data_IF_821825224435
#
_entry.id   IF_821825224435
#
_cell.length_a   1.000
_cell.length_b   1.000
_cell.length_c   1.000
_cell.angle_alpha   90.00
_cell.angle_beta   90.00
_cell.angle_gamma   90.00
#
_symmetry.space_group_name_H-M   'P 1'
#
loop_
_entity.id
_entity.type
_entity.pdbx_description
1 polymer ?
#
# COMPACT_ATOMS: atom_id res chain seq x y z
N UNK A 1 1.52 30.98 -45.21
CA UNK A 1 1.57 29.91 -45.42
C UNK A 1 1.30 28.77 -44.81
N UNK A 2 -0.08 28.05 -45.41
CA UNK A 2 -0.47 26.91 -44.98
C UNK A 2 0.52 25.87 -45.27
N UNK A 3 1.60 25.00 -44.11
CA UNK A 3 2.02 24.17 -44.18
C UNK A 3 1.44 22.53 -44.51
N UNK A 4 1.72 22.03 -45.10
CA UNK A 4 1.10 20.99 -45.75
C UNK A 4 1.42 19.87 -44.27
N UNK A 5 0.30 18.86 -43.54
CA UNK A 5 0.41 17.81 -42.78
C UNK A 5 1.04 16.95 -43.40
N UNK A 6 2.33 16.35 -42.45
CA UNK A 6 3.23 15.49 -42.76
C UNK A 6 2.58 14.24 -42.35
N UNK A 7 1.92 14.28 -41.39
CA UNK A 7 1.26 13.13 -40.20
C UNK A 7 -0.11 12.93 -39.99
N UNK A 8 -0.96 12.16 -40.31
CA UNK A 8 -2.03 12.41 -39.78
C UNK A 8 -2.59 12.81 -38.59
N UNK A 9 -3.42 13.47 -38.30
CA UNK A 9 -3.97 13.66 -36.83
C UNK A 9 -4.34 12.41 -35.93
N UNK A 10 -5.27 11.17 -36.34
CA UNK A 10 -4.94 10.44 -35.61
C UNK A 10 -3.85 9.64 -35.45
N UNK A 11 -3.00 9.44 -35.92
CA UNK A 11 -1.20 8.54 -35.94
C UNK A 11 -0.45 9.61 -34.90
N UNK A 12 -0.64 11.46 -35.10
CA UNK A 12 -0.15 11.93 -34.01
C UNK A 12 -0.43 11.74 -32.45
N UNK A 13 -2.00 11.51 -32.54
CA UNK A 13 -2.81 11.16 -31.20
C UNK A 13 -2.69 9.87 -30.54
N UNK A 14 -2.35 8.95 -31.49
CA UNK A 14 -1.87 7.31 -30.66
C UNK A 14 -1.15 7.50 -30.71
N UNK A 15 0.14 7.90 -31.03
CA UNK A 15 2.24 8.37 -30.57
C UNK A 15 1.75 9.03 -29.34
N UNK A 16 1.40 10.12 -29.43
CA UNK A 16 1.32 10.71 -28.21
C UNK A 16 0.21 10.41 -26.79
N UNK A 17 -0.49 9.06 -27.14
CA UNK A 17 -1.14 8.53 -26.06
C UNK A 17 -0.42 7.09 -26.28
N UNK A 18 0.47 7.07 -26.89
CA UNK A 18 1.66 5.36 -26.11
C UNK A 18 2.88 6.18 -25.65
N UNK A 19 3.88 7.52 -25.69
CA UNK A 19 4.23 8.33 -25.35
C UNK A 19 3.93 8.45 -24.03
N UNK A 20 2.64 8.68 -23.33
CA UNK A 20 2.14 9.09 -21.96
C UNK A 20 1.74 7.87 -21.44
N UNK A 21 1.77 6.91 -21.87
CA UNK A 21 1.32 5.24 -21.51
C UNK A 21 2.88 5.23 -20.76
N UNK A 22 4.01 4.95 -21.70
CA UNK A 22 5.49 4.73 -21.35
C UNK A 22 6.03 5.94 -20.73
N UNK A 23 5.45 6.74 -20.22
CA UNK A 23 6.46 8.07 -19.30
C UNK A 23 6.65 7.42 -18.10
N UNK A 24 7.60 7.84 -17.53
CA UNK A 24 7.80 7.44 -16.13
C UNK A 24 6.98 7.69 -14.65
N UNK A 25 6.56 9.09 -15.34
CA UNK A 25 5.44 9.62 -14.49
C UNK A 25 4.09 8.93 -14.73
N UNK A 26 3.45 8.08 -14.96
CA UNK A 26 2.71 7.36 -15.13
C UNK A 26 2.53 5.93 -15.08
N UNK A 27 3.56 5.29 -16.22
CA UNK A 27 3.73 4.14 -16.16
C UNK A 27 4.82 3.99 -14.73
N UNK A 28 4.74 3.12 -13.66
CA UNK A 28 6.05 3.18 -12.96
C UNK A 28 7.41 1.83 -13.57
N UNK A 29 8.76 2.28 -13.25
CA UNK A 29 9.53 1.64 -14.09
C UNK A 29 9.58 0.41 -13.81
N UNK A 30 9.86 -0.42 -15.13
CA UNK A 30 10.01 -1.97 -15.09
C UNK A 30 10.80 -2.42 -14.05
N UNK A 31 10.23 -3.43 -13.16
CA UNK A 31 10.65 -4.65 -12.39
C UNK A 31 11.86 -5.50 -12.97
N UNK A 32 12.63 -4.83 -13.49
CA UNK A 32 13.58 -5.89 -13.92
C UNK A 32 13.60 -7.15 -13.12
N UNK A 33 12.90 -7.81 -13.60
CA UNK A 33 13.76 -9.61 -13.02
C UNK A 33 14.80 -9.77 -13.11
N UNK A 34 16.01 -8.73 -12.64
CA UNK A 34 17.24 -9.00 -12.88
C UNK A 34 17.42 -9.22 -11.34
N UNK A 35 19.22 -9.48 -10.50
CA UNK A 35 19.75 -9.63 -9.65
C UNK A 35 20.32 -8.21 -8.68
N UNK A 36 19.63 -6.92 -8.82
CA UNK A 36 19.80 -5.42 -8.78
C UNK A 36 18.67 -5.56 -7.95
N UNK A 37 18.97 -5.25 -6.33
CA UNK A 37 18.31 -4.68 -5.51
C UNK A 37 17.51 -4.17 -5.18
N UNK A 38 18.37 -2.71 -5.37
CA UNK A 38 18.09 -1.06 -4.59
C UNK A 38 17.12 -1.10 -6.35
N UNK A 39 17.26 -1.66 -7.19
CA UNK A 39 17.12 -0.48 -9.00
C UNK A 39 15.25 0.12 -8.74
N UNK A 40 15.22 1.22 -8.70
CA UNK A 40 13.96 2.04 -8.44
C UNK A 40 13.60 2.64 -7.05
N UNK A 41 14.53 2.32 -6.09
CA UNK A 41 14.64 2.36 -4.57
C UNK A 41 15.59 3.68 -4.08
N UNK A 42 16.52 3.23 -5.14
CA UNK A 42 17.89 4.32 -5.14
C UNK A 42 18.29 5.59 -5.73
N UNK A 43 19.01 6.51 -5.03
CA UNK A 43 19.07 8.11 -5.52
C UNK A 43 19.91 8.57 -5.22
N UNK A 44 20.48 9.56 -5.68
CA UNK A 44 21.48 10.22 -5.87
C UNK A 44 21.05 11.41 -4.16
N UNK A 45 21.70 11.58 -3.37
CA UNK A 45 21.57 12.43 -1.93
C UNK A 45 22.14 14.51 -2.80
N UNK A 46 23.07 14.42 -3.90
CA UNK A 46 23.29 15.56 -4.12
C UNK A 46 22.39 16.27 -5.20
N UNK A 47 21.30 15.75 -6.33
CA UNK A 47 20.68 15.91 -6.69
C UNK A 47 19.43 15.51 -7.17
N UNK A 48 18.97 14.48 -6.05
CA UNK A 48 17.53 13.73 -6.04
C UNK A 48 17.19 12.91 -7.52
N UNK A 49 18.30 12.41 -8.37
CA UNK A 49 17.71 12.07 -9.36
C UNK A 49 17.97 10.59 -9.13
N UNK A 50 17.59 9.56 -9.67
CA UNK A 50 17.49 7.92 -9.45
C UNK A 50 18.63 7.75 -9.94
N UNK A 51 19.44 6.74 -9.50
CA UNK A 51 20.57 5.68 -9.18
C UNK A 51 20.29 4.64 -10.42
N UNK A 52 21.18 4.80 -11.54
CA UNK A 52 21.12 3.84 -12.72
C UNK A 52 22.11 3.00 -12.59
N UNK A 53 22.21 1.62 -12.87
CA UNK A 53 22.91 0.36 -13.09
C UNK A 53 24.17 0.54 -14.12
N UNK A 54 25.35 0.80 -13.97
CA UNK A 54 26.02 1.27 -15.14
C UNK A 54 27.07 -0.38 -15.26
N UNK A 55 27.39 -0.75 -16.10
CA UNK A 55 28.17 -2.08 -16.20
C UNK A 55 29.71 -1.44 -16.65
N UNK A 56 30.86 -2.02 -16.54
CA UNK A 56 32.40 -2.10 -16.77
C UNK A 56 32.97 -3.45 -17.28
N UNK A 57 33.58 -3.29 -18.23
CA UNK A 57 34.27 -4.17 -18.51
C UNK A 57 33.88 -5.93 -19.20
N UNK A 58 32.93 -5.38 -20.20
CA UNK A 58 32.39 -5.86 -20.79
C UNK A 58 30.78 -6.46 -20.14
N UNK A 59 30.66 -6.39 -18.61
CA UNK A 59 29.69 -6.27 -17.76
C UNK A 59 29.68 -7.02 -16.58
N UNK A 60 31.34 -7.27 -16.14
CA UNK A 60 31.86 -8.05 -15.23
C UNK A 60 31.69 -7.09 -14.05
N UNK A 61 32.21 -5.67 -14.03
CA UNK A 61 31.51 -4.96 -12.72
C UNK A 61 30.18 -4.48 -12.99
N UNK A 62 29.59 -3.98 -12.27
CA UNK A 62 28.61 -3.15 -11.92
C UNK A 62 28.04 -1.82 -11.04
N UNK A 63 27.72 -1.07 -11.03
CA UNK A 63 27.58 0.34 -10.32
C UNK A 63 26.51 0.56 -10.13
N UNK A 64 26.10 1.27 -9.12
CA UNK A 64 25.14 2.37 -9.19
C UNK A 64 25.78 4.02 -9.68
N UNK A 65 25.20 3.89 -10.28
CA UNK A 65 25.74 5.50 -10.89
C UNK A 65 24.41 6.88 -11.08
N UNK A 66 24.36 8.04 -10.82
CA UNK A 66 23.36 8.72 -10.21
C UNK A 66 23.28 9.16 -12.19
N UNK A 67 21.86 9.27 -12.26
CA UNK A 67 21.21 9.29 -14.05
C UNK A 67 21.52 10.56 -14.66
N UNK A 68 21.76 11.65 -13.66
CA UNK A 68 22.36 12.97 -14.48
C UNK A 68 24.07 13.11 -14.33
N UNK A 69 24.55 12.31 -13.38
CA UNK A 69 26.39 11.81 -13.62
C UNK A 69 26.37 11.21 -15.48
N UNK A 70 25.39 10.26 -15.21
CA UNK A 70 25.66 9.48 -16.35
C UNK A 70 25.32 9.44 -17.66
N UNK A 71 24.52 11.28 -17.47
CA UNK A 71 23.96 11.64 -19.29
C UNK A 71 24.90 12.93 -19.11
N UNK A 72 25.25 13.44 -18.58
CA UNK A 72 26.14 15.09 -18.39
C UNK A 72 27.23 14.88 -17.73
N UNK A 73 27.79 13.59 -17.07
CA UNK A 73 29.20 13.73 -16.73
C UNK A 73 28.86 14.48 -14.90
N UNK A 74 30.71 15.21 -14.74
CA UNK A 74 30.40 15.61 -13.43
C UNK A 74 30.11 17.10 -13.94
N UNK A 75 30.00 17.76 -14.64
CA UNK A 75 29.10 18.85 -14.70
C UNK A 75 27.59 18.89 -14.23
N UNK A 76 27.60 17.93 -14.45
CA UNK A 76 25.74 17.50 -14.20
C UNK A 76 25.24 17.28 -12.87
N UNK A 77 26.59 16.21 -12.20
CA UNK A 77 26.26 15.45 -10.47
C UNK A 77 27.69 15.17 -10.33
N UNK A 78 28.12 15.60 -9.45
CA UNK A 78 29.65 15.07 -8.63
C UNK A 78 29.24 13.83 -7.70
N UNK A 79 28.06 13.24 -7.92
CA UNK A 79 28.15 12.48 -7.46
C UNK A 79 29.00 11.08 -7.60
N UNK A 80 29.31 10.34 -6.35
CA UNK A 80 30.32 9.22 -6.56
C UNK A 80 29.20 7.61 -6.99
N UNK A 81 30.27 7.63 -7.88
CA UNK A 81 29.65 6.11 -8.56
C UNK A 81 29.63 5.12 -7.35
N UNK A 82 29.19 4.01 -7.13
CA UNK A 82 29.49 2.96 -6.29
C UNK A 82 29.31 1.58 -6.87
N UNK A 83 29.93 0.89 -6.60
CA UNK A 83 30.28 -0.61 -7.02
C UNK A 83 28.57 -1.24 -6.15
N UNK A 84 27.51 -1.90 -7.24
CA UNK A 84 26.90 -2.69 -7.23
C UNK A 84 26.87 -3.72 -5.68
N UNK A 85 27.82 -4.37 -5.89
CA UNK A 85 27.41 -5.46 -4.57
C UNK A 85 28.17 -4.85 -3.03
N UNK A 86 28.63 -3.70 -3.16
CA UNK A 86 28.81 -2.96 -1.85
C UNK A 86 27.46 -2.39 -1.38
N UNK A 87 27.13 -1.29 -1.99
CA UNK A 87 25.97 -1.05 -2.04
C UNK A 87 25.02 -1.92 -1.37
N UNK A 88 24.60 -3.10 -2.22
CA UNK A 88 23.60 -3.92 -1.70
C UNK A 88 23.78 -4.81 -0.67
N UNK A 89 25.06 -4.86 0.01
CA UNK A 89 25.18 -6.04 0.88
C UNK A 89 25.23 -4.82 2.55
N UNK A 90 25.57 -3.41 2.18
CA UNK A 90 25.54 -2.40 3.39
C UNK A 90 23.96 -2.10 3.45
N UNK A 91 23.42 -2.16 1.97
CA UNK A 91 21.80 -1.56 2.67
C UNK A 91 20.99 -2.76 3.53
N UNK A 92 21.97 -4.16 2.59
CA UNK A 92 21.12 -5.57 3.58
C UNK A 92 21.58 -5.43 4.76
N UNK A 93 22.22 -5.69 5.00
CA UNK A 93 23.13 -5.58 6.69
C UNK A 93 22.89 -4.54 7.45
N UNK A 94 22.91 -3.52 6.73
CA UNK A 94 21.79 -2.43 7.89
C UNK A 94 20.58 -2.32 8.65
N UNK A 95 19.48 -3.04 7.51
CA UNK A 95 17.83 -3.92 7.56
C UNK A 95 18.31 -4.42 8.36
N UNK A 96 18.83 -5.77 7.83
CA UNK A 96 19.11 -6.80 9.17
C UNK A 96 19.15 -6.63 10.35
N UNK A 97 20.48 -6.01 10.34
CA UNK A 97 21.20 -5.94 12.05
C UNK A 97 20.67 -4.64 12.66
N UNK A 98 20.00 -3.49 11.93
CA UNK A 98 19.73 -2.38 13.12
C UNK A 98 17.98 -2.13 12.54
N UNK A 99 17.38 -2.61 11.68
CA UNK A 99 15.80 -2.64 11.80
C UNK A 99 15.47 -3.73 11.55
N UNK A 100 15.24 -4.53 11.45
CA UNK A 100 14.90 -6.03 12.02
C UNK A 100 14.87 -6.27 13.51
N UNK A 101 15.54 -5.79 14.01
CA UNK A 101 15.69 -6.10 15.75
C UNK A 101 14.17 -5.99 16.33
N UNK A 102 13.43 -6.85 16.84
CA UNK A 102 12.32 -7.11 17.76
C UNK A 102 11.74 -5.25 18.41
N UNK A 103 12.77 -4.91 19.22
CA UNK A 103 12.92 -3.92 19.92
C UNK A 103 12.94 -2.44 19.13
N UNK A 104 13.55 -2.53 18.29
CA UNK A 104 13.68 -1.50 17.03
C UNK A 104 12.33 -1.08 16.33
N UNK A 105 11.79 -2.79 15.80
CA UNK A 105 10.41 -2.34 15.35
C UNK A 105 9.28 -1.86 15.90
N UNK A 106 9.03 -2.64 17.96
CA UNK A 106 8.42 -2.11 18.34
C UNK A 106 8.22 -0.31 18.19
N UNK A 107 9.79 -0.19 18.71
CA UNK A 107 9.50 1.27 19.06
C UNK A 107 9.15 2.19 17.53
N UNK A 108 9.31 1.64 16.69
CA UNK A 108 9.85 2.36 15.36
C UNK A 108 7.93 2.46 14.77
N UNK A 109 6.75 0.93 15.71
CA UNK A 109 5.42 0.81 15.25
C UNK A 109 4.83 1.21 16.61
N UNK A 110 5.28 1.74 17.31
CA UNK A 110 4.41 1.66 18.58
C UNK A 110 3.43 2.98 18.49
N UNK A 111 3.92 4.50 18.33
CA UNK A 111 3.17 5.35 17.56
C UNK A 111 1.90 5.27 16.81
N UNK A 112 1.89 4.33 15.98
CA UNK A 112 1.34 3.98 14.75
C UNK A 112 0.42 2.55 15.78
N UNK A 113 0.76 2.26 16.12
CA UNK A 113 -0.26 0.97 17.11
C UNK A 113 -0.94 1.82 18.45
N UNK A 114 -0.51 2.59 18.90
CA UNK A 114 -1.58 3.42 19.89
C UNK A 114 -2.25 4.12 19.18
N UNK A 115 -2.62 4.51 17.91
CA UNK A 115 -3.28 5.48 17.20
C UNK A 115 -4.59 4.16 16.76
N UNK A 116 -3.96 3.25 16.41
CA UNK A 116 -4.90 2.04 15.62
C UNK A 116 -5.41 1.46 17.17
N UNK A 117 -5.25 1.35 17.63
CA UNK A 117 -5.83 1.13 19.15
C UNK A 117 -6.78 1.70 19.73
N UNK A 118 -6.31 3.48 19.97
CA UNK A 118 -7.35 4.34 20.08
C UNK A 118 -9.07 4.40 19.27
N UNK A 119 -8.45 4.20 18.10
CA UNK A 119 -9.18 4.21 16.95
C UNK A 119 -10.41 2.62 16.91
N UNK A 120 -9.61 1.48 17.31
CA UNK A 120 -10.52 0.82 17.58
C UNK A 120 -11.52 0.65 18.75
N UNK A 121 -10.80 0.85 19.92
CA UNK A 121 -11.67 1.64 20.89
C UNK A 121 -12.73 2.48 20.47
N UNK A 122 -12.31 4.00 19.93
CA UNK A 122 -13.46 4.37 19.75
C UNK A 122 -14.57 4.08 18.78
N UNK A 123 -14.18 3.30 17.44
CA UNK A 123 -15.06 2.62 16.84
C UNK A 123 -15.78 1.88 17.49
N UNK A 124 -15.51 1.13 18.81
CA UNK A 124 -16.05 -0.06 19.54
C UNK A 124 -17.10 0.46 20.07
N UNK A 125 -16.94 1.97 20.77
CA UNK A 125 -17.93 2.74 21.70
C UNK A 125 -18.90 3.61 20.73
N UNK A 126 -18.04 3.41 19.51
CA UNK A 126 -19.60 4.24 18.83
C UNK A 126 -20.24 3.18 18.76
N UNK A 127 -19.94 1.78 17.92
CA UNK A 127 -21.03 0.95 17.64
C UNK A 127 -22.09 0.35 18.78
N UNK A 128 -21.17 0.54 19.95
CA UNK A 128 -22.13 0.36 20.91
C UNK A 128 -23.54 1.43 21.12
N UNK A 129 -23.03 2.35 21.07
CA UNK A 129 -24.25 3.27 20.88
C UNK A 129 -24.76 3.40 19.86
N UNK A 130 -24.91 3.04 18.93
CA UNK A 130 -25.63 2.71 17.72
C UNK A 130 -26.01 1.60 18.14
N UNK A 131 -25.82 0.52 18.81
CA UNK A 131 -26.78 -0.23 19.03
C UNK A 131 -27.60 -0.21 19.87
N UNK A 132 -27.52 0.72 20.89
CA UNK A 132 -28.01 1.45 21.79
C UNK A 132 -29.58 2.08 21.35
N UNK A 133 -28.74 2.70 20.60
CA UNK A 133 -29.86 3.76 20.11
C UNK A 133 -31.19 2.65 19.11
N UNK A 134 -30.69 1.87 18.05
CA UNK A 134 -31.59 0.62 17.81
C UNK A 134 -32.24 0.11 18.92
N UNK A 135 -32.00 -0.95 19.83
CA UNK A 135 -32.43 -1.10 20.63
C UNK A 135 -33.86 -0.13 21.51
N UNK A 136 -33.66 1.46 21.90
CA UNK A 136 -34.23 1.95 22.41
C UNK A 136 -35.49 2.18 21.74
N UNK A 137 -35.07 2.20 20.06
CA UNK A 137 -36.08 2.79 19.24
C UNK A 137 -37.22 1.37 19.46
N UNK A 138 -36.58 -0.09 19.44
CA UNK A 138 -37.24 -1.10 19.18
C UNK A 138 -38.17 -1.56 20.56
N UNK A 139 -37.87 -1.21 21.94
CA UNK A 139 -38.29 -0.72 22.98
C UNK A 139 -39.66 0.17 23.05
N UNK A 140 -39.20 1.38 22.43
CA UNK A 140 -40.38 1.94 22.11
C UNK A 140 -41.71 1.40 21.15
N UNK A 141 -41.26 0.90 20.29
CA UNK A 141 -42.26 0.35 19.11
C UNK A 141 -43.12 -0.53 19.78
N UNK A 142 -41.83 -1.59 20.75
CA UNK A 142 -42.95 -2.65 21.44
C UNK A 142 -44.05 -2.04 22.19
N UNK A 143 -43.67 -1.31 22.56
CA UNK A 143 -44.43 -0.57 24.39
C UNK A 143 -45.71 0.42 23.15
N UNK A 144 -45.68 0.79 21.92
CA UNK A 144 -46.80 1.02 21.14
C UNK A 144 -47.23 0.12 20.76
N UNK A 145 -47.15 -1.07 20.00
CA UNK A 145 -47.90 -2.09 19.14
C UNK A 145 -48.52 -2.79 20.79
N UNK A 146 -47.93 -3.24 21.67
CA UNK A 146 -48.45 -3.37 23.20
C UNK A 146 -49.52 -2.78 23.60
N UNK A 147 -49.65 -1.17 23.25
CA UNK A 147 -50.59 -0.25 23.50
C UNK A 147 -52.11 -0.83 22.62
N UNK A 148 -51.29 -0.58 21.45
CA UNK A 148 -52.09 -0.89 20.20
C UNK A 148 -52.80 -2.41 20.19
N UNK A 149 -52.90 -3.50 20.81
CA UNK A 149 -52.68 -4.98 20.71
C UNK A 149 -54.04 -4.58 22.18
N UNK A 150 -53.85 -3.81 22.96
CA UNK A 150 -54.87 -3.52 24.28
C UNK A 150 -55.53 -2.68 24.06
N UNK A 151 -55.98 -2.19 22.62
CA UNK A 151 -56.84 -1.59 22.57
C UNK A 151 -57.16 -0.15 23.04
N UNK A 152 -55.71 0.73 23.76
CA UNK A 152 -55.67 1.61 24.03
C UNK A 152 -55.39 3.26 23.11
N UNK A 153 -55.02 2.58 22.14
CA UNK A 153 -55.09 3.85 20.79
C UNK A 153 -55.41 3.02 19.18
N UNK A 154 -56.56 4.09 18.88
CA UNK A 154 -56.90 3.73 17.40
C UNK A 154 -55.77 3.72 16.38
N UNK A 155 -55.56 2.39 15.25
CA UNK A 155 -54.77 2.44 14.37
C UNK A 155 -54.89 3.42 13.02
N UNK A 156 -56.13 4.39 13.17
CA UNK A 156 -56.57 4.98 12.57
C UNK A 156 -55.69 6.57 12.52
N UNK A 157 -55.21 6.68 13.64
CA UNK A 157 -54.42 7.69 14.27
C UNK A 157 -53.14 8.03 13.40
N UNK A 158 -53.06 9.15 12.47
CA UNK A 158 -52.28 9.59 12.06
C UNK A 158 -50.60 9.74 12.64
N UNK A 159 -51.07 10.64 13.70
CA UNK A 159 -49.84 11.18 14.29
C UNK A 159 -49.17 9.41 15.16
N UNK A 160 -49.84 8.59 14.99
CA UNK A 160 -49.44 7.16 16.11
C UNK A 160 -48.73 6.55 14.91
N UNK A 161 -49.20 6.56 13.23
CA UNK A 161 -48.87 6.18 12.77
C UNK A 161 -47.07 6.85 11.69
N UNK A 162 -46.98 7.98 11.87
CA UNK A 162 -45.93 8.64 11.79
C UNK A 162 -45.06 8.26 12.76
N UNK A 163 -45.12 8.39 14.29
CA UNK A 163 -44.03 8.13 14.90
C UNK A 163 -43.79 6.81 14.63
N UNK A 164 -44.52 5.37 14.45
CA UNK A 164 -44.15 4.02 14.19
C UNK A 164 -43.22 4.54 12.83
N UNK A 165 -43.52 4.97 11.75
CA UNK A 165 -42.46 5.27 11.06
C UNK A 165 -41.38 6.00 11.13
N UNK A 166 -40.79 6.42 11.93
CA UNK A 166 -40.21 7.47 12.39
C UNK A 166 -38.83 6.71 13.35
N UNK A 167 -39.86 6.00 13.81
CA UNK A 167 -39.15 5.52 15.13
C UNK A 167 -38.35 3.61 14.51
N UNK A 168 -39.48 3.06 13.60
CA UNK A 168 -38.97 2.21 12.15
C UNK A 168 -37.35 2.72 11.83
N UNK A 169 -37.29 3.86 11.01
CA UNK A 169 -36.51 4.96 10.66
C UNK A 169 -35.28 4.59 10.94
N UNK A 170 -35.43 5.15 12.57
CA UNK A 170 -34.38 5.41 13.56
C UNK A 170 -33.64 4.07 13.83
N UNK A 171 -34.59 2.82 13.81
CA UNK A 171 -33.80 1.68 14.22
C UNK A 171 -33.23 1.00 13.54
N UNK A 172 -33.62 1.12 12.03
CA UNK A 172 -33.08 0.09 10.83
C UNK A 172 -31.56 0.93 10.45
N UNK A 173 -31.92 2.45 10.50
CA UNK A 173 -30.66 3.60 9.71
C UNK A 173 -29.91 3.23 11.28
N UNK A 174 -29.91 2.91 12.43
CA UNK A 174 -29.04 2.99 13.84
C UNK A 174 -28.37 1.41 13.48
N UNK A 175 -29.50 0.40 12.40
CA UNK A 175 -28.43 -1.09 12.61
C UNK A 175 -27.96 -1.09 11.73
N UNK A 176 -28.30 0.18 10.48
CA UNK A 176 -27.27 -0.21 9.21
C UNK A 176 -25.76 0.54 9.20
N UNK A 177 -26.03 1.24 10.44
CA UNK A 177 -24.93 2.04 10.86
C UNK A 177 -23.70 1.10 11.71
N UNK A 178 -24.37 0.64 12.24
CA UNK A 178 -23.59 -0.01 13.06
C UNK A 178 -22.59 -1.32 12.12
N UNK A 179 -23.40 -1.96 11.87
CA UNK A 179 -23.21 -3.30 10.59
C UNK A 179 -22.00 -2.62 9.92
N UNK A 180 -22.01 -1.11 9.06
CA UNK A 180 -21.11 -0.43 8.72
C UNK A 180 -19.95 -0.45 9.11
N UNK A 181 -19.89 -0.18 10.28
CA UNK A 181 -18.93 0.41 10.88
C UNK A 181 -18.15 -1.09 11.62
N UNK A 182 -18.99 -2.12 12.09
CA UNK A 182 -18.28 -3.74 12.24
C UNK A 182 -17.44 -3.72 10.81
N UNK A 183 -18.27 -3.77 10.08
CA UNK A 183 -17.41 -4.05 8.47
C UNK A 183 -16.26 -3.19 8.19
N UNK A 184 -15.86 -2.33 9.10
CA UNK A 184 -15.10 -1.59 8.63
C UNK A 184 -13.50 -1.91 10.07
N UNK A 185 -13.75 -2.39 11.38
CA UNK A 185 -13.51 -2.65 11.88
C UNK A 185 -12.71 -4.03 11.72
N UNK A 186 -13.75 -5.18 10.91
CA UNK A 186 -13.61 -6.31 10.57
C UNK A 186 -11.58 -6.03 9.26
N UNK A 187 -12.27 -5.22 8.86
CA UNK A 187 -10.90 -4.87 7.23
C UNK A 187 -9.83 -4.23 7.76
N UNK A 188 -10.14 -3.89 9.27
CA UNK A 188 -8.68 -3.43 9.89
C UNK A 188 -7.53 -4.48 9.92
N UNK A 189 -7.73 -5.87 10.12
CA UNK A 189 -6.81 -6.77 10.01
C UNK A 189 -6.86 -7.59 11.34
N UNK A 190 -5.82 -8.62 11.56
CA UNK A 190 -6.10 -8.69 12.93
C UNK A 190 -4.57 -7.80 13.73
N UNK A 191 -4.86 -8.04 15.32
CA UNK A 191 -4.30 -7.17 16.01
C UNK A 191 -2.71 -7.67 15.97
N UNK A 192 -1.98 -6.30 15.95
CA UNK A 192 -0.02 -6.87 15.87
C UNK A 192 -0.20 -7.15 17.26
N UNK A 193 0.63 -8.17 18.02
CA UNK A 193 0.86 -8.36 19.08
C UNK A 193 2.82 -8.29 19.35
N UNK A 194 3.52 -8.14 20.15
CA UNK A 194 4.80 -8.16 20.22
C UNK A 194 5.14 -9.63 19.60
N UNK A 195 4.45 -10.81 19.96
CA UNK A 195 4.59 -11.93 19.75
C UNK A 195 5.28 -12.16 17.64
N UNK A 196 3.94 -11.17 17.26
CA UNK A 196 3.91 -11.33 15.70
C UNK A 196 4.83 -10.45 15.35
N UNK A 197 5.61 -8.87 15.53
CA UNK A 197 6.70 -8.59 15.70
C UNK A 197 7.48 -9.15 15.71
N UNK A 198 7.78 -10.13 16.96
CA UNK A 198 9.40 -10.93 16.85
C UNK A 198 9.31 -12.24 15.65
N UNK A 199 7.93 -12.78 15.42
CA UNK A 199 7.85 -13.82 14.06
C UNK A 199 8.13 -13.08 12.91
N UNK A 200 8.21 -11.86 12.40
CA UNK A 200 7.70 -11.49 11.75
C UNK A 200 9.89 -10.90 11.11
N UNK A 201 10.26 -10.01 12.34
CA UNK A 201 11.64 -9.70 12.55
C UNK A 201 12.27 -11.01 11.89
N UNK A 202 11.91 -12.40 12.38
CA UNK A 202 12.66 -13.55 12.55
C UNK A 202 12.55 -14.44 11.45
N UNK A 203 11.38 -14.29 10.83
CA UNK A 203 11.26 -14.82 9.06
C UNK A 203 12.13 -13.75 8.28
N UNK A 204 11.44 -12.26 8.08
CA UNK A 204 12.49 -11.21 7.22
C UNK A 204 13.83 -11.25 7.17
N UNK A 205 14.41 -11.59 8.45
CA UNK A 205 15.48 -11.72 8.51
C UNK A 205 15.89 -13.15 7.79
N UNK A 206 15.76 -14.25 8.07
CA UNK A 206 16.09 -15.61 7.70
C UNK A 206 16.05 -15.28 5.68
N UNK A 207 14.73 -14.52 5.17
CA UNK A 207 14.64 -14.29 4.12
C UNK A 207 15.43 -13.53 3.58
N UNK A 208 15.97 -12.34 3.78
CA UNK A 208 17.08 -11.32 3.92
C UNK A 208 18.40 -12.25 3.64
N UNK A 209 18.59 -13.28 4.44
CA UNK A 209 20.03 -14.06 3.79
C UNK A 209 19.97 -14.74 3.01
N UNK A 210 19.06 -15.16 2.48
CA UNK A 210 18.79 -16.30 0.62
C UNK A 210 19.47 -15.29 -0.37
N UNK A 211 20.14 -15.56 -0.81
CA UNK A 211 20.97 -14.66 -2.16
C UNK A 211 20.09 -15.05 -2.78
N UNK A 212 19.30 -16.11 -3.21
CA UNK A 212 18.39 -16.09 -4.13
C UNK A 212 17.32 -16.00 -4.40
N UNK A 213 16.59 -14.86 -5.20
CA UNK A 213 14.95 -15.35 -5.29
C UNK A 213 14.67 -13.53 -4.94
N UNK A 214 13.39 -12.84 -5.74
CA UNK A 214 12.38 -12.01 -5.96
C UNK A 214 12.48 -11.59 -4.39
N UNK A 215 12.25 -12.71 -3.69
CA UNK A 215 12.43 -12.53 -2.24
C UNK A 215 12.53 -11.35 -1.34
N UNK A 216 13.92 -11.12 -1.46
CA UNK A 216 14.85 -10.82 -0.74
C UNK A 216 14.23 -9.30 -0.94
N UNK A 217 14.58 -8.59 -2.03
CA UNK A 217 14.07 -7.56 -2.96
C UNK A 217 12.76 -7.38 -2.39
N UNK A 218 11.60 -7.45 -2.03
CA UNK A 218 9.96 -7.79 -1.99
C UNK A 218 10.54 -7.15 -0.57
N UNK A 219 11.28 -8.24 0.23
CA UNK A 219 11.58 -7.58 1.76
C UNK A 219 12.27 -6.39 1.83
N UNK A 220 13.18 -6.00 0.83
CA UNK A 220 13.86 -4.82 1.30
C UNK A 220 12.84 -3.72 0.65
N UNK A 221 12.23 -3.41 -0.31
CA UNK A 221 10.99 -2.93 -0.63
C UNK A 221 10.14 -2.42 -0.22
N UNK A 222 9.69 -3.36 0.95
CA UNK A 222 8.80 -2.96 2.00
C UNK A 222 9.13 -2.43 3.29
N UNK A 223 10.21 -2.55 3.19
CA UNK A 223 11.02 -2.11 4.99
C UNK A 223 11.75 -0.50 4.47
N UNK A 224 12.14 -0.51 3.30
CA UNK A 224 12.88 0.87 2.32
C UNK A 224 12.55 0.80 1.16
N UNK A 225 11.88 2.49 1.51
CA UNK A 225 11.03 2.63 -0.12
C UNK A 225 11.89 3.96 -0.52
N UNK A 226 12.70 4.37 0.48
CA UNK A 226 13.67 5.57 -0.50
C UNK A 226 15.25 5.08 0.29
N UNK A 227 16.23 5.51 -0.94
CA UNK A 227 17.83 5.31 -0.17
C UNK A 227 18.21 5.97 -0.86
N UNK A 228 18.95 7.04 0.10
CA UNK A 228 19.95 8.34 -0.75
C UNK A 228 20.98 7.81 -0.20
N UNK A 229 22.13 8.23 -1.49
CA UNK A 229 23.47 7.51 -1.62
C UNK A 229 24.44 9.08 -1.88
N UNK A 230 25.19 9.11 -0.38
CA UNK A 230 25.79 10.54 -0.48
C UNK A 230 27.21 9.81 -0.47
N UNK A 231 28.31 11.08 -0.76
CA UNK A 231 29.94 10.42 -0.35
C UNK A 231 29.92 9.61 1.11
N UNK A 232 29.69 10.53 2.25
CA UNK A 232 30.07 10.07 3.56
C UNK A 232 28.66 9.09 4.12
N UNK A 233 27.77 9.20 3.84
CA UNK A 233 26.66 8.55 4.26
C UNK A 233 25.52 8.19 3.49
N UNK A 234 25.16 6.92 4.29
CA UNK A 234 24.15 6.27 3.30
C UNK A 234 22.55 6.71 4.65
N UNK A 235 21.33 7.41 3.56
CA UNK A 235 20.10 7.51 4.19
C UNK A 235 18.76 6.44 3.65
N UNK A 236 18.39 5.76 4.86
CA UNK A 236 17.20 4.76 4.45
C UNK A 236 16.08 5.29 4.94
N UNK A 237 15.18 5.22 3.96
CA UNK A 237 14.16 6.08 4.69
C UNK A 237 12.59 4.54 3.97
N UNK A 238 11.78 4.75 5.08
CA UNK A 238 10.71 3.62 5.22
C UNK A 238 9.96 4.66 5.92
N UNK A 239 8.95 4.15 5.43
CA UNK A 239 7.03 4.21 5.91
C UNK A 239 6.50 3.05 6.69
N UNK A 240 6.16 3.87 7.75
CA UNK A 240 5.78 3.11 9.37
C UNK A 240 4.17 2.36 8.83
N UNK A 241 3.69 3.25 8.02
CA UNK A 241 2.30 2.31 7.39
C UNK A 241 2.82 1.24 6.59
N UNK A 242 3.52 1.41 5.70
CA UNK A 242 3.89 0.47 4.78
C UNK A 242 4.68 -0.93 5.32
N UNK A 243 4.80 -0.95 6.69
CA UNK A 243 5.88 -1.85 7.49
C UNK A 243 4.72 -1.98 7.99
N UNK A 244 4.06 -1.47 8.61
CA UNK A 244 2.98 -2.14 9.58
C UNK A 244 1.54 -3.16 8.88
N UNK A 245 1.45 -2.55 7.14
CA UNK A 245 0.34 -3.12 6.33
C UNK A 245 1.14 -4.27 6.17
N UNK A 246 2.85 -4.72 5.92
CA UNK A 246 3.53 -5.63 5.60
C UNK A 246 3.48 -7.08 6.84
N UNK A 247 3.67 -6.71 8.12
CA UNK A 247 3.10 -7.27 9.08
C UNK A 247 1.69 -7.67 9.08
N UNK A 248 0.55 -6.98 9.07
CA UNK A 248 -1.15 -7.17 9.27
C UNK A 248 -0.71 -8.18 7.88
N UNK A 249 -0.66 -8.31 6.55
CA UNK A 249 -0.42 -8.93 5.59
C UNK A 249 0.04 -11.13 6.23
N UNK A 250 1.21 -10.31 6.50
CA UNK A 250 2.04 -11.50 7.06
C UNK A 250 1.49 -12.31 8.21
N UNK A 251 0.78 -11.52 9.46
CA UNK A 251 0.24 -12.36 10.33
C UNK A 251 -0.97 -12.96 9.89
N UNK A 252 -1.99 -12.31 8.71
CA UNK A 252 -3.41 -12.92 7.96
C UNK A 252 -2.54 -14.42 7.22
N UNK A 253 -1.37 -14.46 7.16
CA UNK A 253 -0.80 -15.72 5.79
C UNK A 253 -0.95 -16.77 6.76
N UNK A 254 -1.72 -16.92 7.72
CA UNK A 254 -2.11 -18.72 8.45
C UNK A 254 -1.88 -19.61 7.78
N UNK A 255 -2.08 -19.29 6.52
CA UNK A 255 -2.08 -21.03 5.45
C UNK A 255 -1.61 -20.75 4.03
N UNK A 256 -1.18 -19.55 3.49
CA UNK A 256 -0.78 -19.48 2.10
C UNK A 256 1.19 -20.04 2.49
N UNK A 257 1.59 -20.80 1.92
CA UNK A 257 3.28 -20.86 1.89
C UNK A 257 3.77 -19.41 1.33
N UNK A 258 3.95 -19.04 2.90
CA UNK A 258 5.42 -17.83 2.99
C UNK A 258 5.53 -17.14 1.67
N UNK A 259 4.48 -16.52 0.74
CA UNK A 259 4.90 -15.12 0.34
C UNK A 259 4.64 -14.14 1.40
N UNK A 260 5.74 -13.08 1.72
CA UNK A 260 5.55 -11.73 1.89
C UNK A 260 4.47 -11.50 0.48
N UNK A 261 3.33 -10.62 0.83
CA UNK A 261 2.47 -10.50 -0.17
C UNK A 261 2.93 -9.43 -1.13
N UNK A 262 3.57 -10.13 -2.07
CA UNK A 262 4.20 -9.07 -3.22
C UNK A 262 3.10 -7.81 -3.00
N UNK A 263 3.35 -6.65 -2.82
CA UNK A 263 2.68 -5.29 -2.44
C UNK A 263 2.99 -4.24 -4.04
N UNK A 264 2.59 -5.49 -5.03
CA UNK A 264 3.16 -5.49 -6.57
C UNK A 264 1.68 -4.52 -6.85
N UNK A 265 1.27 -3.70 -7.07
CA UNK A 265 0.02 -2.81 -7.01
C UNK A 265 -0.86 -4.06 -8.18
N UNK A 266 -1.96 -4.24 -8.07
CA UNK A 266 -2.23 -5.04 -8.98
C UNK A 266 -2.08 -5.28 -10.83
N UNK A 267 -1.70 -3.95 -11.26
CA UNK A 267 -1.36 -3.54 -12.24
C UNK A 267 0.42 -4.25 -12.64
N UNK A 268 0.67 -4.11 -11.57
CA UNK A 268 2.01 -5.49 -11.81
C UNK A 268 1.89 -7.05 -11.85
N UNK A 269 0.92 -7.14 -11.13
CA UNK A 269 0.81 -8.97 -11.10
C UNK A 269 -0.03 -9.58 -12.51
N UNK A 270 -0.87 -8.42 -13.08
CA UNK A 270 -1.44 -9.10 -14.66
C UNK A 270 -0.50 -8.93 -16.00
N UNK A 271 0.34 -8.20 -15.79
CA UNK A 271 1.12 -8.08 -17.56
C UNK A 271 2.09 -8.12 -17.03
N UNK A 272 3.27 -9.19 -17.34
CA UNK A 272 4.52 -9.30 -18.31
C UNK A 272 4.63 -8.19 -19.15
N UNK A 273 5.48 -7.28 -18.66
CA UNK A 273 5.78 -5.70 -19.66
C UNK A 273 5.22 -5.56 -21.31
N UNK A 274 5.39 -6.94 -21.95
CA UNK A 274 4.89 -7.32 -23.21
C UNK A 274 4.29 -8.05 -23.65
N UNK A 275 3.00 -8.02 -22.72
CA UNK A 275 1.84 -8.51 -23.36
C UNK A 275 0.62 -7.36 -23.31
N UNK A 276 0.12 -7.11 -24.62
CA UNK A 276 -0.55 -6.29 -25.27
C UNK A 276 -2.06 -6.42 -24.07
N UNK A 277 -3.00 -5.68 -23.53
CA UNK A 277 -4.24 -6.09 -23.26
C UNK A 277 -4.88 -6.95 -24.35
N UNK A 278 -5.84 -7.79 -23.57
CA UNK A 278 -6.64 -8.79 -24.73
C UNK A 278 -7.71 -8.08 -25.28
N UNK A 279 -8.11 -8.23 -26.56
CA UNK A 279 -8.87 -7.55 -26.99
C UNK A 279 -10.36 -7.18 -26.59
N UNK A 280 -10.41 -8.48 -25.61
CA UNK A 280 -11.65 -8.47 -24.65
C UNK A 280 -11.95 -7.11 -23.10
N UNK A 281 -10.73 -6.08 -23.39
CA UNK A 281 -10.50 -5.46 -22.03
C UNK A 281 -10.52 -4.35 -22.91
N UNK A 282 -10.62 -4.15 -24.11
CA UNK A 282 -10.40 -3.02 -25.12
C UNK A 282 -12.27 -2.58 -25.03
N UNK A 283 -12.95 -3.54 -24.93
CA UNK A 283 -14.56 -3.28 -25.46
C UNK A 283 -15.25 -2.86 -24.13
N UNK A 284 -14.50 -2.84 -23.06
CA UNK A 284 -15.07 -2.62 -21.66
C UNK A 284 -14.98 -0.71 -21.76
N UNK A 285 -14.59 -0.11 -22.02
CA UNK A 285 -14.35 1.70 -21.96
C UNK A 285 -15.14 2.34 -23.07
N UNK A 286 -15.81 1.65 -23.80
CA UNK A 286 -16.38 2.28 -25.12
C UNK A 286 -17.72 1.92 -24.84
N UNK A 287 -18.53 2.34 -23.29
CA UNK A 287 -19.94 2.29 -23.97
C UNK A 287 -20.15 3.61 -22.28
#
# INVERSE_FOLDING_TARGET
MMVPRIIEVAEFEAVQALLKARSPAWTAPRIVSGPTLLTGICFCASCGMAMTLRTGKGGRYRYYTCSTKARQGETGCKSRTVPMEKLDKLVADHIEHRRLLPGRLEKILSSVLDRREERAERQTLHIAELRKRASEADAKLKRLYDAIENGVTDLSDLLLKDRITELKAIRDQARADAERAEGAINRQGPTITTQSIKAFARTARKRMRIEDGGYRRDYLRALAQRIEVDAPELRIMGSKSELLRTLVAASSAKTAGFGVPSFVPKWRTRHDSNVWPSPSEGDALSS
#
